data_IF_160074943241
#
_entry.id   IF_160074943241
#
_cell.length_a   1.000
_cell.length_b   1.000
_cell.length_c   1.000
_cell.angle_alpha   90.00
_cell.angle_beta   90.00
_cell.angle_gamma   90.00
#
_symmetry.space_group_name_H-M   'P 1'
#
loop_
_entity.id
_entity.type
_entity.pdbx_description
1 polymer ?
#
# COMPACT_ATOMS: atom_id res chain seq x y z
N UNK A 1 26.60 -5.03 -11.01
CA UNK A 1 25.74 -3.74 -10.72
C UNK A 1 25.93 -3.42 -9.08
N UNK A 2 26.82 -2.35 -8.38
CA UNK A 2 26.24 -2.61 -7.00
C UNK A 2 24.74 -2.60 -6.85
N UNK A 3 24.60 -2.79 -5.97
CA UNK A 3 23.51 -2.60 -5.19
C UNK A 3 23.66 -1.43 -4.68
N UNK A 4 22.34 -0.76 -4.98
CA UNK A 4 22.38 0.87 -4.49
C UNK A 4 21.63 0.61 -3.25
N UNK A 5 23.13 0.79 -2.02
CA UNK A 5 23.35 1.17 -0.65
C UNK A 5 21.59 1.72 -0.14
N UNK A 6 21.08 1.28 0.12
CA UNK A 6 19.80 2.09 1.28
C UNK A 6 20.31 3.37 1.88
N UNK A 7 19.22 4.10 1.64
CA UNK A 7 19.51 5.45 2.57
C UNK A 7 19.75 5.13 3.82
N UNK A 8 20.18 6.62 4.27
CA UNK A 8 19.67 6.84 6.10
C UNK A 8 19.03 7.82 6.37
N UNK A 9 18.63 8.05 5.32
CA UNK A 9 17.21 9.44 6.14
C UNK A 9 15.98 8.71 6.52
N UNK A 10 15.17 9.40 7.40
CA UNK A 10 14.25 9.54 7.41
C UNK A 10 13.20 10.44 7.01
N UNK A 11 11.93 9.77 6.54
CA UNK A 11 10.36 10.79 5.86
C UNK A 11 10.07 11.59 7.28
N UNK A 12 9.61 12.92 7.16
CA UNK A 12 8.90 13.89 7.93
C UNK A 12 7.96 12.90 8.87
N UNK A 13 7.38 14.11 10.13
CA UNK A 13 6.05 13.05 10.13
C UNK A 13 5.31 13.64 9.92
N UNK A 14 4.07 13.24 9.88
CA UNK A 14 2.60 13.93 9.34
C UNK A 14 2.25 13.61 8.06
N UNK A 15 1.39 14.30 6.70
CA UNK A 15 1.44 13.87 5.93
C UNK A 15 2.18 14.36 4.95
N UNK A 16 2.26 13.46 4.04
CA UNK A 16 3.71 13.94 3.27
C UNK A 16 3.28 14.03 1.21
N UNK A 17 3.65 14.87 0.90
CA UNK A 17 3.59 15.40 -0.70
C UNK A 17 4.47 14.37 -1.31
N UNK A 18 4.29 13.66 -2.65
CA UNK A 18 4.86 12.76 -3.82
C UNK A 18 5.37 13.37 -5.06
N UNK A 19 6.81 13.83 -5.17
CA UNK A 19 6.81 14.61 -6.53
C UNK A 19 7.86 13.89 -7.48
N UNK A 20 7.24 13.21 -8.34
CA UNK A 20 8.11 12.96 -9.31
C UNK A 20 8.66 13.67 -10.38
N UNK A 21 9.81 13.97 -10.93
CA UNK A 21 10.64 14.95 -12.46
C UNK A 21 11.09 13.67 -13.36
N UNK A 22 10.85 13.56 -14.29
CA UNK A 22 11.60 12.97 -15.47
C UNK A 22 11.47 11.93 -14.92
N UNK A 23 11.10 10.44 -14.28
CA UNK A 23 11.02 9.50 -13.96
C UNK A 23 10.82 8.81 -15.11
N UNK A 24 12.08 7.89 -15.47
CA UNK A 24 11.99 7.17 -16.47
C UNK A 24 12.28 5.69 -15.63
N UNK A 25 11.77 4.45 -16.42
CA UNK A 25 11.98 2.85 -15.86
C UNK A 25 11.93 1.92 -16.96
N UNK A 26 12.77 0.80 -17.15
CA UNK A 26 12.41 0.07 -17.79
C UNK A 26 12.93 -1.38 -16.68
N UNK A 27 11.84 -2.29 -17.18
CA UNK A 27 12.40 -3.83 -16.53
C UNK A 27 13.62 -4.45 -17.43
N UNK A 28 13.85 -4.47 -18.65
CA UNK A 28 14.65 -4.72 -19.92
C UNK A 28 15.13 -3.69 -20.60
N UNK A 29 17.00 -3.94 -20.39
CA UNK A 29 17.45 -2.54 -20.98
C UNK A 29 16.76 -2.37 -22.60
N UNK A 30 16.20 -2.90 -23.67
CA UNK A 30 15.21 -2.37 -24.94
C UNK A 30 13.85 -2.31 -24.36
N UNK A 31 12.88 -2.13 -23.29
CA UNK A 31 11.81 -1.49 -22.91
C UNK A 31 11.20 -0.66 -21.87
N UNK A 32 11.18 0.39 -22.16
CA UNK A 32 11.30 1.34 -21.38
C UNK A 32 9.77 1.71 -21.15
N UNK A 33 9.11 1.33 -19.85
CA UNK A 33 7.82 1.35 -19.45
C UNK A 33 7.75 2.85 -18.35
N UNK A 34 7.94 3.15 -17.90
CA UNK A 34 8.47 5.30 -17.87
C UNK A 34 9.12 5.86 -18.78
N UNK A 35 8.33 6.71 -19.46
CA UNK A 35 9.11 7.48 -20.27
C UNK A 35 9.03 8.99 -19.89
N UNK A 36 9.44 9.65 -18.64
CA UNK A 36 9.79 10.84 -18.62
C UNK A 36 8.30 11.28 -17.58
N UNK A 37 7.92 10.68 -17.05
CA UNK A 37 6.84 10.96 -15.86
C UNK A 37 7.08 12.24 -15.22
N UNK A 38 6.56 12.90 -14.80
CA UNK A 38 6.22 14.11 -14.10
C UNK A 38 5.09 13.79 -13.15
N UNK A 39 4.72 14.23 -12.10
CA UNK A 39 3.88 14.14 -11.01
C UNK A 39 3.80 14.98 -10.05
N UNK A 40 2.94 15.72 -9.05
CA UNK A 40 2.75 16.49 -8.56
C UNK A 40 1.44 15.76 -7.53
N UNK A 41 1.84 15.27 -6.24
CA UNK A 41 0.51 14.57 -5.35
C UNK A 41 1.02 15.45 -3.99
N UNK A 42 -0.15 16.61 -3.98
CA UNK A 42 0.01 17.13 -2.95
C UNK A 42 -0.48 16.66 -1.31
N UNK A 43 0.47 16.92 -0.30
CA UNK A 43 0.01 16.00 0.91
C UNK A 43 -1.46 15.85 1.38
N UNK A 44 -1.85 14.54 1.59
CA UNK A 44 -3.46 14.81 2.21
C UNK A 44 -4.47 14.78 0.54
N UNK A 45 -4.04 14.51 -0.73
CA UNK A 45 -5.03 14.90 -1.43
C UNK A 45 -5.24 13.31 -2.16
N UNK A 46 -6.12 13.32 -2.55
CA UNK A 46 -6.86 11.79 -3.02
C UNK A 46 -6.56 11.76 -4.14
N UNK A 47 -5.54 11.42 -5.28
CA UNK A 47 -5.27 11.28 -6.76
C UNK A 47 -5.26 9.51 -7.14
N UNK A 48 -6.35 9.75 -8.83
CA UNK A 48 -6.04 8.76 -9.20
C UNK A 48 -5.54 8.55 -10.75
N UNK A 49 -4.25 7.50 -10.51
CA UNK A 49 -3.70 7.12 -12.25
C UNK A 49 -4.55 6.21 -13.10
N UNK A 50 -5.35 7.02 -14.24
CA UNK A 50 -5.93 6.58 -15.18
C UNK A 50 -4.98 5.91 -16.48
N UNK A 51 -5.30 4.93 -17.07
CA UNK A 51 -4.37 5.01 -18.11
C UNK A 51 -4.88 2.88 -18.84
N UNK A 52 -4.68 2.59 -20.53
CA UNK A 52 -4.58 1.82 -20.28
C UNK A 52 -3.49 0.67 -19.81
N UNK A 53 -4.25 -0.72 -19.76
CA UNK A 53 -3.02 -1.95 -19.52
C UNK A 53 -2.06 -1.79 -19.49
N UNK A 54 -0.76 -2.13 -19.00
CA UNK A 54 0.46 -1.80 -19.18
C UNK A 54 1.10 -0.43 -19.48
N UNK A 55 0.50 0.53 -19.50
CA UNK A 55 0.82 1.79 -19.09
C UNK A 55 1.59 2.14 -18.05
N UNK A 56 2.32 1.98 -16.90
CA UNK A 56 2.98 2.01 -15.99
C UNK A 56 2.61 2.54 -14.51
N UNK A 57 1.13 1.76 -14.57
CA UNK A 57 0.69 2.60 -13.08
C UNK A 57 0.84 2.13 -12.28
N UNK A 58 1.02 0.68 -11.87
CA UNK A 58 1.75 -0.40 -10.96
C UNK A 58 3.67 -0.50 -11.27
N UNK A 59 3.83 -0.09 -12.09
CA UNK A 59 5.32 0.30 -11.88
C UNK A 59 5.59 1.52 -11.36
N UNK A 60 4.72 2.42 -10.94
CA UNK A 60 5.07 3.55 -10.51
C UNK A 60 4.74 3.00 -9.04
N UNK A 61 3.71 2.68 -8.86
CA UNK A 61 3.44 2.61 -7.13
C UNK A 61 4.33 1.11 -6.84
N UNK A 62 5.27 0.10 -7.97
CA UNK A 62 6.13 -0.63 -7.13
C UNK A 62 7.60 0.69 -6.69
N UNK A 63 7.53 1.40 -7.40
CA UNK A 63 8.88 2.46 -7.81
C UNK A 63 8.78 2.71 -6.30
N UNK A 64 7.42 3.34 -5.84
CA UNK A 64 7.10 4.60 -4.87
C UNK A 64 7.03 3.58 -3.58
N UNK A 65 6.90 2.25 -3.64
CA UNK A 65 7.25 1.40 -2.57
C UNK A 65 8.62 0.71 -2.50
N UNK A 66 9.32 1.35 -2.81
CA UNK A 66 10.67 0.38 -3.16
C UNK A 66 10.58 -0.93 -3.67
N UNK A 67 10.20 -1.47 -4.55
CA UNK A 67 9.78 -2.62 -4.69
C UNK A 67 10.51 -3.03 -6.32
N UNK A 68 10.72 -1.74 -6.73
CA UNK A 68 11.12 -1.51 -8.42
C UNK A 68 12.32 -0.57 -7.94
N UNK A 69 13.52 -0.88 -8.27
CA UNK A 69 14.65 -0.09 -8.18
C UNK A 69 15.45 0.34 -9.29
N UNK A 70 16.31 1.26 -9.63
CA UNK A 70 16.94 1.39 -10.61
C UNK A 70 16.42 2.48 -11.87
N UNK A 71 15.55 3.12 -11.38
CA UNK A 71 15.17 4.61 -11.98
C UNK A 71 15.95 5.04 -12.40
N UNK A 72 15.70 6.16 -13.80
CA UNK A 72 15.66 7.89 -13.64
C UNK A 72 15.48 8.35 -13.50
N UNK A 73 16.09 9.61 -13.43
CA UNK A 73 15.05 10.77 -13.16
C UNK A 73 14.81 11.23 -11.09
N UNK A 74 14.15 12.14 -10.94
CA UNK A 74 14.07 12.29 -9.50
C UNK A 74 12.48 12.13 -8.72
N UNK A 75 12.71 11.29 -7.31
CA UNK A 75 11.46 10.96 -6.64
C UNK A 75 11.94 11.75 -5.59
N UNK A 76 10.80 12.13 -5.03
CA UNK A 76 11.18 13.26 -3.43
C UNK A 76 9.69 12.74 -2.85
N UNK A 77 9.77 11.96 -1.90
CA UNK A 77 8.76 12.07 -0.22
C UNK A 77 8.82 13.07 0.48
N UNK A 78 7.82 13.53 1.04
CA UNK A 78 7.99 14.57 1.95
C UNK A 78 9.06 15.81 1.94
N UNK A 79 9.92 15.84 0.98
CA UNK A 79 11.01 16.89 0.66
C UNK A 79 12.19 15.89 0.69
N UNK A 80 12.46 14.73 1.09
CA UNK A 80 13.56 13.64 0.94
C UNK A 80 13.37 12.94 -0.03
N UNK A 81 14.72 13.14 -1.41
CA UNK A 81 14.53 11.99 -2.41
C UNK A 81 14.67 10.42 -2.08
N UNK A 82 13.76 10.01 -2.20
CA UNK A 82 13.81 8.55 -2.51
C UNK A 82 14.77 7.68 -2.43
N UNK A 83 15.19 7.55 -3.25
CA UNK A 83 16.94 6.91 -3.41
C UNK A 83 17.88 7.42 -1.67
N UNK A 84 17.20 7.82 -1.17
CA UNK A 84 18.01 8.47 0.06
C UNK A 84 17.26 8.42 1.28
N UNK A 85 16.27 7.34 1.38
CA UNK A 85 15.16 7.24 2.27
C UNK A 85 15.66 5.59 3.10
N UNK A 86 15.92 5.49 4.24
CA UNK A 86 15.78 4.50 5.18
C UNK A 86 14.85 3.53 4.81
N UNK A 87 15.07 1.99 4.56
CA UNK A 87 14.39 1.39 3.66
C UNK A 87 12.94 1.11 4.97
N UNK A 88 13.35 0.81 5.49
CA UNK A 88 12.63 0.60 7.28
C UNK A 88 11.63 1.79 7.40
N UNK A 89 12.08 3.03 7.41
CA UNK A 89 11.29 4.20 7.74
C UNK A 89 10.15 4.40 6.35
N UNK A 90 10.72 3.91 5.11
CA UNK A 90 9.80 3.86 3.90
C UNK A 90 9.00 2.85 4.05
N UNK A 91 8.91 1.77 4.51
CA UNK A 91 7.90 0.87 4.50
C UNK A 91 6.89 1.04 5.66
N UNK A 92 7.13 2.11 6.75
CA UNK A 92 6.28 2.58 7.92
C UNK A 92 5.82 3.68 7.45
N UNK A 93 6.14 4.38 6.10
CA UNK A 93 5.76 5.57 5.78
C UNK A 93 4.72 5.62 4.74
N UNK A 94 4.79 4.30 4.15
CA UNK A 94 4.04 4.08 2.48
C UNK A 94 3.47 2.98 2.16
N UNK A 95 2.26 2.67 2.49
CA UNK A 95 1.68 1.00 2.40
C UNK A 95 1.23 1.03 0.92
N UNK A 96 1.49 -0.25 0.28
CA UNK A 96 1.51 -0.48 -0.99
C UNK A 96 0.12 -1.55 -0.85
N UNK A 97 -1.10 -1.49 -1.03
CA UNK A 97 -1.96 -2.42 -1.07
C UNK A 97 -2.19 -2.73 -2.84
N UNK A 98 -1.97 -4.01 -2.97
CA UNK A 98 -2.33 -4.69 -4.00
C UNK A 98 -3.95 -5.81 -3.96
N UNK A 99 -4.24 -6.15 -5.33
CA UNK A 99 -5.18 -6.85 -5.51
C UNK A 99 -5.71 -8.31 -4.76
N UNK A 100 -4.40 -8.84 -4.74
CA UNK A 100 -4.02 -10.22 -4.60
C UNK A 100 -2.91 -10.36 -3.31
N UNK A 101 -3.77 -8.87 -2.63
CA UNK A 101 -2.65 -8.91 -0.96
C UNK A 101 -2.56 -10.52 -0.21
N UNK A 102 -1.88 -10.86 0.55
CA UNK A 102 -1.48 -12.23 0.83
C UNK A 102 -1.86 -12.25 2.62
N UNK A 103 -3.30 -13.45 2.65
CA UNK A 103 -3.85 -13.31 4.02
C UNK A 103 -3.29 -14.57 4.75
N UNK A 104 -2.56 -14.29 5.85
CA UNK A 104 -1.73 -15.96 6.50
C UNK A 104 -2.99 -16.83 7.22
N UNK A 105 -2.42 -18.20 7.04
CA UNK A 105 -3.33 -18.54 8.20
C UNK A 105 -3.55 -18.41 9.28
N UNK A 106 -4.64 -18.06 10.39
CA UNK A 106 -4.60 -18.32 11.45
C UNK A 106 -5.46 -17.04 11.66
N UNK A 107 -5.67 -16.21 12.89
CA UNK A 107 -6.87 -15.25 12.92
C UNK A 107 -6.77 -14.35 12.46
N UNK A 108 -8.10 -14.03 12.39
CA UNK A 108 -8.04 -12.46 11.74
C UNK A 108 -7.57 -11.48 12.60
N UNK A 109 -7.43 -11.55 13.79
CA UNK A 109 -6.75 -10.50 15.04
C UNK A 109 -5.25 -11.10 14.47
N UNK A 110 -4.73 -11.90 14.34
CA UNK A 110 -3.35 -12.21 14.17
C UNK A 110 -2.78 -11.39 12.88
N UNK A 111 -3.98 -11.26 11.67
CA UNK A 111 -3.36 -11.21 10.65
C UNK A 111 -3.31 -9.39 10.53
N UNK A 112 -4.18 -8.95 11.43
CA UNK A 112 -4.35 -7.39 12.06
C UNK A 112 -3.42 -6.81 12.58
N UNK A 113 -2.74 -8.13 13.39
CA UNK A 113 -1.47 -7.65 14.19
C UNK A 113 0.14 -7.28 13.53
N UNK A 114 -0.19 -8.21 12.22
CA UNK A 114 0.86 -7.85 11.50
C UNK A 114 0.87 -6.29 11.10
N UNK A 115 0.56 -5.54 11.22
CA UNK A 115 0.45 -4.14 11.09
C UNK A 115 0.74 -3.94 11.54
N UNK A 116 -0.23 -3.61 13.27
CA UNK A 116 0.07 -3.23 14.34
C UNK A 116 0.27 -4.32 15.48
N UNK A 117 1.09 -4.14 16.08
CA UNK A 117 1.28 -5.66 17.23
C UNK A 117 0.48 -5.34 18.35
N UNK A 118 0.52 -3.89 18.35
CA UNK A 118 0.10 -3.47 20.07
C UNK A 118 -1.26 -2.69 19.47
N UNK A 119 -2.13 -2.81 18.43
CA UNK A 119 -3.51 -2.61 18.12
C UNK A 119 -4.68 -3.03 19.34
N UNK A 120 -5.06 -2.53 19.77
CA UNK A 120 -6.38 -2.91 20.51
C UNK A 120 -7.23 -3.27 19.87
N UNK A 121 -8.63 -4.17 20.65
CA UNK A 121 -9.79 -4.49 20.03
C UNK A 121 -10.41 -3.00 19.45
N UNK A 122 -10.49 -2.07 20.04
CA UNK A 122 -11.34 -1.16 18.96
C UNK A 122 -10.60 -0.38 18.16
N UNK A 123 -9.73 -0.78 17.72
CA UNK A 123 -8.55 0.05 16.78
C UNK A 123 -8.68 -1.30 15.61
N UNK A 124 -8.87 -2.53 15.45
CA UNK A 124 -9.01 -3.48 14.84
C UNK A 124 -10.56 -3.20 14.65
N UNK A 125 -11.56 -3.68 15.18
CA UNK A 125 -13.01 -3.61 14.73
C UNK A 125 -13.63 -2.24 14.19
N UNK A 126 -12.58 -0.77 14.54
CA UNK A 126 -13.23 0.55 14.11
C UNK A 126 -12.32 0.28 12.58
N UNK A 127 -11.54 -0.15 12.16
CA UNK A 127 -11.12 -0.76 10.69
C UNK A 127 -11.81 -1.67 9.82
N UNK A 128 -12.24 -2.63 10.38
CA UNK A 128 -13.22 -3.71 10.15
C UNK A 128 -14.50 -3.02 9.55
N UNK A 129 -15.04 -2.06 10.24
CA UNK A 129 -16.24 -1.68 9.91
C UNK A 129 -15.91 -0.32 8.72
N UNK A 130 -14.70 -0.17 9.23
CA UNK A 130 -14.68 1.31 7.92
C UNK A 130 -14.82 0.49 5.91
N UNK A 131 -14.21 -0.93 6.23
CA UNK A 131 -14.42 -1.31 5.36
C UNK A 131 -15.21 -2.13 4.86
N UNK A 132 -16.34 -2.34 6.11
CA UNK A 132 -17.57 -3.14 6.14
C UNK A 132 -17.37 -4.50 5.88
N UNK A 133 -16.72 -4.90 6.92
CA UNK A 133 -16.05 -5.93 7.23
C UNK A 133 -16.73 -6.92 8.72
N UNK A 134 -16.66 -6.24 9.39
CA UNK A 134 -16.82 -6.20 10.90
C UNK A 134 -18.69 -6.88 11.13
N UNK A 135 -19.42 -6.81 10.55
CA UNK A 135 -20.78 -7.46 10.64
C UNK A 135 -20.65 -8.71 9.95
N UNK A 136 -19.83 -9.00 8.62
CA UNK A 136 -19.84 -10.30 8.39
C UNK A 136 -18.92 -11.38 9.54
N UNK A 137 -18.05 -10.68 10.18
CA UNK A 137 -17.02 -11.24 11.18
C UNK A 137 -17.44 -11.34 12.34
N UNK A 138 -18.60 -10.60 12.82
CA UNK A 138 -19.56 -10.69 14.10
C UNK A 138 -21.08 -12.16 13.80
N UNK A 139 -20.74 -12.69 12.74
CA UNK A 139 -21.67 -13.53 11.94
C UNK A 139 -20.88 -14.95 12.66
N UNK A 140 -19.52 -14.50 12.41
CA UNK A 140 -18.64 -15.78 13.32
C UNK A 140 -17.78 -15.81 14.21
N UNK A 141 -16.80 -16.06 14.44
CA UNK A 141 -15.71 -15.59 15.97
C UNK A 141 -14.95 -14.29 16.32
N UNK A 142 -16.16 -13.36 15.06
CA UNK A 142 -15.31 -12.34 15.08
C UNK A 142 -13.62 -12.32 14.78
N UNK A 143 -13.07 -11.12 15.57
CA UNK A 143 -12.05 -10.99 15.56
C UNK A 143 -10.83 -12.56 15.52
N UNK A 144 -11.40 -13.66 16.38
CA UNK A 144 -11.38 -15.11 16.67
C UNK A 144 -11.64 -15.71 15.39
N UNK A 145 -12.25 -15.52 14.22
CA UNK A 145 -12.27 -15.87 13.05
C UNK A 145 -11.55 -16.63 12.15
N UNK A 146 -11.27 -17.52 12.34
CA UNK A 146 -9.92 -18.71 11.61
C UNK A 146 -10.14 -18.64 10.44
N UNK A 147 -9.12 -18.18 9.63
CA UNK A 147 -8.41 -18.16 8.35
C UNK A 147 -7.75 -19.41 8.07
N UNK A 148 -8.33 -20.15 6.93
CA UNK A 148 -7.34 -21.17 5.98
C UNK A 148 -6.42 -20.93 5.53
N UNK A 149 -5.28 -21.43 4.72
CA UNK A 149 -4.23 -21.12 3.93
C UNK A 149 -5.10 -20.10 3.27
N UNK A 150 -4.50 -18.82 2.86
CA UNK A 150 -4.73 -18.15 2.07
C UNK A 150 -5.67 -17.47 1.50
N UNK A 151 -6.74 -17.52 3.22
CA UNK A 151 -7.76 -17.14 3.59
C UNK A 151 -9.26 -17.77 2.35
N UNK A 152 -9.45 -19.09 1.99
CA UNK A 152 -9.70 -19.97 1.44
C UNK A 152 -11.19 -19.83 1.77
N UNK A 153 -11.28 -19.84 2.52
CA UNK A 153 -12.47 -19.71 2.91
C UNK A 153 -12.82 -18.38 2.92
N UNK A 154 -13.29 -17.08 2.89
CA UNK A 154 -13.17 -15.87 2.82
C UNK A 154 -13.80 -15.99 1.03
N UNK A 155 -14.28 -15.42 0.41
CA UNK A 155 -14.68 -14.39 -0.54
C UNK A 155 -13.48 -13.50 -0.89
N UNK A 156 -13.45 -13.73 -2.61
CA UNK A 156 -13.10 -12.80 -2.63
C UNK A 156 -12.76 -11.01 -2.12
N UNK A 157 -13.99 -10.40 -2.27
CA UNK A 157 -14.20 -9.31 -1.82
C UNK A 157 -13.89 -9.48 -0.11
N UNK A 158 -13.92 -10.32 0.17
CA UNK A 158 -13.92 -10.19 1.91
C UNK A 158 -12.24 -10.31 2.41
N UNK A 159 -11.85 -10.95 1.38
CA UNK A 159 -9.95 -11.18 1.11
C UNK A 159 -9.51 -9.45 1.28
N UNK A 160 -10.09 -8.79 0.20
CA UNK A 160 -9.47 -7.82 -0.17
C UNK A 160 -9.92 -6.74 1.06
N UNK A 161 -11.18 -6.35 1.54
CA UNK A 161 -11.64 -6.22 2.52
C UNK A 161 -11.04 -6.13 3.57
N UNK A 162 -10.26 -7.25 4.10
CA UNK A 162 -9.89 -7.60 5.57
C UNK A 162 -8.05 -7.09 5.08
N UNK A 163 -7.51 -7.53 3.78
CA UNK A 163 -6.20 -7.10 3.28
C UNK A 163 -6.35 -5.16 3.57
N UNK A 164 -7.14 -4.54 3.22
CA UNK A 164 -7.29 -2.86 2.89
C UNK A 164 -7.70 -2.59 4.50
N UNK A 165 -7.96 -3.55 5.53
CA UNK A 165 -8.46 -2.84 7.01
C UNK A 165 -7.15 -3.32 7.68
N UNK A 166 -6.42 -4.28 7.31
CA UNK A 166 -5.08 -4.45 7.70
C UNK A 166 -4.32 -3.31 7.07
N UNK A 167 -4.37 -2.54 6.31
CA UNK A 167 -3.26 -1.58 5.82
C UNK A 167 -3.85 -0.21 6.34
N UNK A 168 -4.90 -0.35 6.87
CA UNK A 168 -5.53 1.03 6.98
C UNK A 168 -5.11 1.25 8.92
N UNK A 169 -4.79 0.04 9.19
CA UNK A 169 -4.57 -0.25 10.74
C UNK A 169 -3.03 0.12 10.80
N UNK A 170 -2.53 0.05 9.77
CA UNK A 170 -0.56 0.38 9.78
C UNK A 170 -1.00 2.03 9.90
N UNK A 171 -1.65 2.82 9.69
CA UNK A 171 -1.66 4.54 10.29
C UNK A 171 -0.59 4.77 9.77
N UNK A 172 -0.26 4.67 7.93
CA UNK A 172 0.72 5.39 7.00
C UNK A 172 -0.01 6.57 6.89
N UNK A 173 1.08 7.43 5.77
CA UNK A 173 0.99 8.90 5.59
C UNK A 173 0.87 8.91 4.11
N UNK A 174 0.71 7.70 3.41
CA UNK A 174 0.85 7.61 1.89
C UNK A 174 0.55 6.10 1.82
N UNK A 175 -0.97 5.94 0.94
CA UNK A 175 -1.18 5.03 1.22
C UNK A 175 -1.67 4.67 -0.81
N UNK A 176 -1.15 3.58 -1.31
CA UNK A 176 -0.92 3.46 -2.95
C UNK A 176 -1.81 1.89 -3.01
N UNK A 177 -2.95 2.34 -3.65
CA UNK A 177 -3.91 1.40 -3.99
C UNK A 177 -3.79 0.71 -5.57
N UNK A 178 -3.67 0.02 -5.75
CA UNK A 178 -3.10 -0.95 -7.13
C UNK A 178 -3.80 -2.06 -7.44
N UNK A 179 -4.82 -1.54 -7.95
CA UNK A 179 -5.99 -2.65 -8.65
C UNK A 179 -6.78 -2.88 -6.98
N UNK A 180 -6.67 -2.75 -5.96
CA UNK A 180 -7.47 -3.19 -4.70
C UNK A 180 -8.33 -2.77 -4.46
N UNK A 181 -8.94 -1.63 -5.54
CA UNK A 181 -10.44 -1.88 -4.74
C UNK A 181 -11.28 -1.61 -6.12
N UNK A 182 -11.37 -2.42 -6.90
CA UNK A 182 -11.54 -2.94 -8.59
C UNK A 182 -12.82 -3.73 -7.69
N UNK A 183 -13.38 -4.39 -6.67
CA UNK A 183 -14.42 -5.19 -6.18
C UNK A 183 -14.97 -4.67 -4.84
N UNK A 184 -14.52 -3.28 -4.64
CA UNK A 184 -14.77 -2.84 -2.92
C UNK A 184 -16.02 -1.58 -3.28
N UNK A 185 -17.08 -1.59 -3.12
CA UNK A 185 -17.97 -0.70 -2.95
C UNK A 185 -17.77 0.17 -1.87
N UNK A 186 -16.23 0.52 -1.33
CA UNK A 186 -15.73 1.44 -0.37
C UNK A 186 -15.95 2.69 -0.66
N UNK A 187 -17.56 3.97 0.10
CA UNK A 187 -16.86 5.04 -0.28
C UNK A 187 -15.48 5.53 0.73
N UNK A 188 -14.67 6.05 -0.46
CA UNK A 188 -13.35 6.20 -0.25
C UNK A 188 -13.11 7.93 0.59
N UNK A 189 -14.37 8.36 0.79
CA UNK A 189 -14.48 9.51 1.71
C UNK A 189 -14.22 9.53 2.98
N UNK A 190 -13.52 8.64 3.64
CA UNK A 190 -13.63 7.49 4.84
C UNK A 190 -12.08 8.21 5.43
N UNK A 191 -10.77 7.64 4.23
CA UNK A 191 -9.62 8.01 4.44
C UNK A 191 -8.69 9.49 4.82
#
# INVERSE_FOLDING_TARGET
MPEPQAGEKTLPDGALDVTLKDVHFSYEEDREILKGIGLNLPAGSFVSLVGESGCGKSTIAGILAAKNRGYNGEIIIGGVPLNEVNETNLMQRVVLVRHNSYLFKGTVEENLKMAKPDATKEEMEAVLQKVNLLGFLQTQDGLQTQLLEKASNLSGGQCQRLALARALLHDSPVYIFDEATSNIDVELSLI
#
